data_IF_572886508147
#
_entry.id   IF_572886508147
#
_cell.length_a   1.000
_cell.length_b   1.000
_cell.length_c   1.000
_cell.angle_alpha   90.00
_cell.angle_beta   90.00
_cell.angle_gamma   90.00
#
_symmetry.space_group_name_H-M   'P 1'
#
loop_
_entity.id
_entity.type
_entity.pdbx_description
1 polymer ?
#
# COMPACT_ATOMS: atom_id res chain seq x y z
N UNK A 1 -13.44 8.76 -1.69
CA UNK A 1 -14.16 7.71 -1.40
C UNK A 1 -15.68 7.80 -2.06
N UNK A 2 -16.11 6.36 -2.85
CA UNK A 2 -16.99 6.31 -3.58
C UNK A 2 -18.06 5.16 -2.83
N UNK A 3 -19.13 5.52 -2.77
CA UNK A 3 -20.36 4.53 -2.16
C UNK A 3 -20.68 3.52 -3.07
N UNK A 4 -20.26 2.21 -2.90
CA UNK A 4 -21.23 0.90 -3.52
C UNK A 4 -20.12 0.22 -4.42
N UNK A 5 -18.57 1.03 -4.55
CA UNK A 5 -17.48 0.32 -5.28
C UNK A 5 -16.41 -0.38 -4.44
N UNK A 6 -15.94 -1.52 -4.72
CA UNK A 6 -14.88 -1.88 -4.39
C UNK A 6 -13.24 -1.89 -5.00
N UNK A 7 -12.33 -2.49 -4.59
CA UNK A 7 -10.96 -1.83 -4.91
C UNK A 7 -10.45 -1.72 -6.21
N UNK A 8 -11.60 -3.02 -7.09
CA UNK A 8 -11.33 -3.62 -8.37
C UNK A 8 -11.43 -2.10 -8.93
N UNK A 9 -13.13 -1.54 -8.79
CA UNK A 9 -13.45 -0.30 -9.42
C UNK A 9 -12.44 0.97 -9.07
N UNK A 10 -12.28 0.86 -7.83
CA UNK A 10 -11.41 2.06 -7.89
C UNK A 10 -10.22 1.77 -8.44
N UNK A 11 -9.43 0.82 -8.39
CA UNK A 11 -8.40 1.07 -9.64
C UNK A 11 -8.41 1.55 -11.05
N UNK A 12 -9.57 0.76 -11.16
CA UNK A 12 -10.04 1.27 -12.72
C UNK A 12 -10.04 3.13 -12.85
N UNK A 13 -10.81 3.35 -11.97
CA UNK A 13 -11.19 5.46 -11.90
C UNK A 13 -9.52 5.90 -11.57
N UNK A 14 -8.85 5.56 -10.33
CA UNK A 14 -7.49 6.10 -10.71
C UNK A 14 -6.39 5.92 -11.64
N UNK A 15 -6.85 4.46 -12.50
CA UNK A 15 -6.03 4.03 -14.10
C UNK A 15 -6.36 5.55 -15.21
N UNK A 16 -7.69 5.93 -14.87
CA UNK A 16 -8.27 6.73 -15.70
C UNK A 16 -7.97 8.37 -15.19
N UNK A 17 -7.67 8.40 -14.17
CA UNK A 17 -7.18 9.55 -13.28
C UNK A 17 -6.08 10.33 -13.97
N UNK A 18 -5.05 9.03 -13.38
CA UNK A 18 -3.52 8.71 -13.58
C UNK A 18 -3.21 9.23 -14.94
N UNK A 19 -3.87 8.47 -16.31
CA UNK A 19 -3.84 8.92 -17.66
C UNK A 19 -3.96 9.94 -18.12
N UNK A 20 -4.67 10.25 -17.52
CA UNK A 20 -5.79 11.56 -17.73
C UNK A 20 -4.78 12.44 -17.50
N UNK A 21 -3.97 12.89 -16.24
CA UNK A 21 -3.09 13.55 -15.75
C UNK A 21 -1.77 13.37 -16.54
N UNK A 22 -1.54 12.32 -16.58
CA UNK A 22 -0.21 12.45 -17.36
C UNK A 22 -0.03 11.87 -18.50
N UNK A 23 -1.05 12.06 -19.27
CA UNK A 23 -0.88 11.74 -20.78
C UNK A 23 -0.11 12.91 -21.65
N UNK A 24 0.10 14.22 -21.32
CA UNK A 24 0.64 14.88 -21.95
C UNK A 24 2.23 15.02 -22.18
N UNK A 25 2.57 14.56 -20.68
CA UNK A 25 4.17 14.17 -20.27
C UNK A 25 4.48 12.58 -20.70
N UNK A 26 3.75 11.70 -20.46
CA UNK A 26 3.99 10.60 -20.61
C UNK A 26 2.59 9.64 -21.44
N UNK A 27 3.03 10.02 -23.13
CA UNK A 27 1.68 9.34 -23.95
C UNK A 27 1.62 7.79 -23.70
N UNK A 28 2.78 7.17 -23.74
CA UNK A 28 2.49 6.05 -23.47
C UNK A 28 2.40 5.20 -22.61
N UNK A 29 2.14 5.81 -21.28
CA UNK A 29 1.91 4.97 -20.14
C UNK A 29 1.00 3.64 -20.50
N UNK A 30 1.53 2.60 -19.92
CA UNK A 30 1.15 1.24 -19.71
C UNK A 30 0.13 1.32 -18.25
N UNK A 31 -0.48 0.04 -18.26
CA UNK A 31 -1.11 0.20 -16.77
C UNK A 31 -1.06 -1.19 -16.46
N UNK A 32 -0.61 -1.80 -15.55
CA UNK A 32 0.06 -3.49 -15.41
C UNK A 32 -0.75 -3.96 -13.79
N UNK A 33 -1.38 -4.70 -13.61
CA UNK A 33 -2.02 -4.97 -12.42
C UNK A 33 -1.21 -6.09 -11.46
N UNK A 34 -0.38 -6.51 -10.77
CA UNK A 34 -0.12 -7.32 -9.90
C UNK A 34 -0.68 -7.51 -8.60
N UNK A 35 -1.11 -8.76 -8.15
CA UNK A 35 -1.22 -8.72 -6.89
C UNK A 35 0.33 -8.76 -5.80
N UNK A 36 0.12 -8.63 -4.66
CA UNK A 36 1.27 -8.60 -3.65
C UNK A 36 2.24 -9.46 -3.72
N UNK A 37 1.16 -10.90 -4.16
CA UNK A 37 2.28 -12.16 -4.39
C UNK A 37 2.24 -12.43 -5.49
N UNK A 38 2.26 -11.97 -6.30
CA UNK A 38 2.62 -11.99 -7.68
C UNK A 38 4.01 -11.10 -7.89
N UNK A 39 4.10 -9.94 -7.18
CA UNK A 39 5.29 -9.20 -7.25
C UNK A 39 6.26 -9.75 -6.42
N UNK A 40 6.11 -10.32 -5.26
CA UNK A 40 7.34 -11.05 -4.65
C UNK A 40 7.56 -12.20 -5.46
N UNK A 41 7.34 -12.87 -6.15
CA UNK A 41 7.63 -14.07 -6.71
C UNK A 41 8.17 -13.97 -7.94
N UNK A 42 7.40 -12.69 -8.76
CA UNK A 42 8.27 -11.63 -10.06
C UNK A 42 9.85 -11.61 -9.75
N UNK A 43 9.65 -10.71 -9.02
CA UNK A 43 10.61 -9.74 -8.73
C UNK A 43 11.86 -9.96 -7.90
N UNK A 44 11.66 -11.33 -6.55
CA UNK A 44 12.18 -11.43 -5.62
C UNK A 44 12.24 -13.30 -5.13
N UNK A 45 11.83 -13.74 -6.31
CA UNK A 45 11.30 -15.40 -6.33
C UNK A 45 10.75 -15.95 -5.59
N UNK A 46 10.15 -15.41 -4.00
CA UNK A 46 9.90 -16.16 -3.00
C UNK A 46 7.99 -15.81 -2.99
N UNK A 47 7.72 -16.28 -2.15
CA UNK A 47 6.63 -16.05 -2.03
C UNK A 47 6.17 -14.93 -0.21
N UNK A 48 5.62 -14.19 -0.12
CA UNK A 48 5.71 -13.46 1.03
C UNK A 48 5.11 -13.92 2.46
N UNK A 49 5.32 -15.31 2.08
CA UNK A 49 4.84 -16.17 3.19
C UNK A 49 5.14 -15.94 4.40
N UNK A 50 5.31 -17.00 5.56
CA UNK A 50 5.20 -16.10 6.75
C UNK A 50 6.42 -16.47 7.51
N UNK A 51 7.25 -16.88 6.79
CA UNK A 51 8.85 -17.58 6.94
C UNK A 51 9.70 -16.19 7.12
N UNK A 52 9.96 -15.51 8.13
CA UNK A 52 10.84 -14.10 8.36
C UNK A 52 12.22 -14.95 7.76
N UNK A 53 12.84 -15.69 8.32
CA UNK A 53 14.34 -16.01 8.31
C UNK A 53 14.24 -15.79 6.63
N UNK A 54 13.56 -16.95 5.67
CA UNK A 54 14.02 -17.06 4.37
C UNK A 54 13.77 -15.61 3.43
N UNK A 55 12.55 -14.86 4.22
CA UNK A 55 12.28 -13.59 3.53
C UNK A 55 13.90 -12.56 4.12
N UNK A 56 14.34 -12.34 4.94
CA UNK A 56 15.44 -11.45 5.12
C UNK A 56 17.21 -12.32 5.19
N UNK A 57 17.23 -13.59 4.55
CA UNK A 57 18.05 -14.23 3.87
C UNK A 57 17.95 -13.90 2.52
N UNK A 58 16.74 -13.80 1.85
CA UNK A 58 16.36 -13.61 0.50
C UNK A 58 16.92 -12.19 0.30
N UNK A 59 16.74 -11.07 1.41
CA UNK A 59 16.81 -9.90 0.75
C UNK A 59 18.34 -9.24 1.37
N UNK A 60 18.87 -9.97 2.24
CA UNK A 60 20.22 -10.03 2.57
C UNK A 60 21.01 -10.66 1.23
N UNK A 61 20.74 -11.44 0.44
CA UNK A 61 21.20 -12.20 -1.08
C UNK A 61 20.83 -11.07 -2.09
N UNK A 62 20.25 -9.93 -2.19
CA UNK A 62 19.81 -9.06 -3.12
C UNK A 62 20.20 -7.68 -2.62
N UNK A 63 21.00 -7.85 -1.52
CA UNK A 63 22.35 -6.52 -1.13
C UNK A 63 21.26 -5.72 -0.11
N UNK A 64 20.34 -5.99 0.38
CA UNK A 64 19.07 -5.19 1.13
C UNK A 64 19.61 -5.56 2.33
N UNK A 65 20.18 -4.06 2.85
CA UNK A 65 20.31 -4.01 4.38
C UNK A 65 19.17 -4.12 5.33
N UNK A 66 18.70 -5.09 5.99
CA UNK A 66 17.92 -5.63 6.88
C UNK A 66 18.00 -5.29 8.19
N UNK A 67 17.56 -4.52 8.94
CA UNK A 67 17.66 -4.08 10.04
C UNK A 67 17.34 -4.93 11.43
N UNK A 68 18.46 -4.65 12.68
CA UNK A 68 17.91 -5.55 13.76
C UNK A 68 16.18 -5.32 14.28
N UNK A 69 15.85 -6.71 14.67
CA UNK A 69 14.31 -5.81 14.93
C UNK A 69 13.14 -5.84 14.11
N UNK A 70 13.00 -5.92 13.04
CA UNK A 70 11.88 -5.98 12.25
C UNK A 70 11.13 -7.35 12.23
N UNK A 71 9.82 -7.07 12.06
CA UNK A 71 9.03 -8.20 12.20
C UNK A 71 8.49 -8.31 11.03
N UNK A 72 7.76 -9.41 10.92
CA UNK A 72 7.26 -9.72 9.80
C UNK A 72 6.89 -8.82 8.45
N UNK A 73 6.11 -8.04 8.88
CA UNK A 73 5.41 -6.96 8.40
C UNK A 73 6.72 -6.30 7.80
N UNK A 74 7.33 -5.66 8.94
CA UNK A 74 8.38 -4.74 8.14
C UNK A 74 9.25 -5.03 7.64
N UNK A 75 9.52 -6.72 7.27
CA UNK A 75 10.02 -7.21 6.48
C UNK A 75 9.90 -7.28 5.13
N UNK A 76 8.57 -7.47 5.28
CA UNK A 76 7.28 -7.16 3.75
C UNK A 76 7.76 -5.74 3.27
N UNK A 77 7.53 -4.90 3.88
CA UNK A 77 7.82 -3.40 3.53
C UNK A 77 8.69 -3.03 2.93
N UNK A 78 10.02 -3.37 3.40
CA UNK A 78 11.35 -3.36 2.98
C UNK A 78 11.46 -4.38 1.86
N UNK A 79 11.24 -5.59 1.53
CA UNK A 79 10.85 -6.67 0.47
C UNK A 79 10.12 -5.43 -0.70
N UNK A 80 8.80 -4.59 -0.04
CA UNK A 80 8.34 -4.42 -1.64
C UNK A 80 8.99 -2.93 -2.10
N UNK A 81 9.65 -2.20 -0.75
CA UNK A 81 9.97 -0.99 -1.32
C UNK A 81 11.29 -0.89 -1.72
N UNK A 82 12.26 -1.57 -1.56
CA UNK A 82 13.55 -1.85 -1.77
C UNK A 82 13.73 -2.90 -2.85
N UNK A 83 13.33 -3.54 -2.32
CA UNK A 83 14.12 -5.25 -3.93
C UNK A 83 12.97 -4.93 -4.80
N UNK A 84 11.52 -4.77 -4.89
CA UNK A 84 10.36 -5.07 -5.69
C UNK A 84 10.21 -3.82 -6.32
N UNK A 85 9.65 -2.44 -6.07
CA UNK A 85 9.00 -1.52 -5.83
C UNK A 85 10.11 -0.71 -7.22
N UNK A 86 11.33 -0.62 -7.10
CA UNK A 86 12.90 -0.16 -7.82
C UNK A 86 12.90 -1.02 -9.26
N UNK A 87 12.07 -2.36 -9.45
CA UNK A 87 11.89 -3.15 -10.17
C UNK A 87 10.88 -2.94 -11.46
N UNK A 88 9.87 -2.03 -10.88
CA UNK A 88 8.52 -1.47 -11.73
C UNK A 88 9.16 -0.71 -12.64
N UNK A 89 8.40 -0.67 -13.96
CA UNK A 89 8.57 0.29 -15.00
C UNK A 89 8.45 1.59 -14.65
N UNK A 90 9.21 2.80 -15.00
CA UNK A 90 9.23 3.75 -14.37
C UNK A 90 8.11 4.49 -15.50
N UNK A 91 8.16 3.96 -17.01
CA UNK A 91 7.22 4.58 -17.95
C UNK A 91 5.54 3.89 -17.98
N UNK A 92 5.42 3.39 -16.65
CA UNK A 92 3.89 2.33 -16.81
C UNK A 92 3.77 2.72 -15.04
N UNK A 93 2.52 2.46 -14.89
CA UNK A 93 1.56 2.58 -14.04
C UNK A 93 1.60 0.52 -13.39
N UNK A 94 2.17 0.75 -12.15
CA UNK A 94 2.14 -0.83 -11.78
C UNK A 94 0.95 -0.50 -10.80
N UNK A 95 -0.24 -1.46 -10.41
CA UNK A 95 -0.87 -1.71 -9.60
C UNK A 95 -0.25 -2.93 -8.75
N UNK A 96 -0.21 -2.69 -7.73
CA UNK A 96 -0.12 -4.30 -6.70
C UNK A 96 -0.96 -3.98 -5.89
N UNK A 97 -1.68 -5.20 -5.75
CA UNK A 97 -3.57 -5.31 -4.76
C UNK A 97 -3.04 -6.56 -4.27
N UNK A 98 -4.26 -6.76 -3.40
CA UNK A 98 -4.43 -8.12 -2.33
C UNK A 98 -3.29 -8.01 -1.32
N UNK A 99 -3.01 -6.95 -0.61
CA UNK A 99 -1.80 -7.39 0.80
C UNK A 99 -2.06 -8.47 1.43
N UNK A 100 -0.82 -8.63 1.77
CA UNK A 100 -1.32 -9.70 3.33
C UNK A 100 -2.17 -9.07 4.38
N UNK A 101 -2.62 -9.91 5.04
CA UNK A 101 -4.27 -9.37 6.18
C UNK A 101 -4.11 -8.79 7.07
N UNK A 102 -2.23 -8.93 7.63
CA UNK A 102 -1.93 -8.06 8.67
C UNK A 102 -1.24 -6.67 8.37
N UNK A 103 -1.12 -6.60 7.02
CA UNK A 103 -1.03 -4.88 6.50
C UNK A 103 -2.99 -4.65 5.90
N UNK A 104 -3.59 -5.13 6.46
CA UNK A 104 -5.03 -4.31 6.27
C UNK A 104 -5.35 -2.85 6.33
N UNK A 105 -4.55 -2.30 7.62
CA UNK A 105 -4.58 -1.02 7.94
C UNK A 105 -6.48 -0.74 8.15
N UNK A 106 -7.27 0.00 7.09
CA UNK A 106 -8.39 0.44 7.67
C UNK A 106 -9.19 -0.57 6.18
N UNK A 107 -8.82 -1.44 4.89
CA UNK A 107 -9.29 -2.41 4.18
C UNK A 107 -10.43 -3.64 4.91
N UNK A 108 -11.03 -3.56 4.11
CA UNK A 108 -11.79 -5.27 4.03
C UNK A 108 -10.83 -6.37 4.19
N UNK A 109 -10.70 -7.10 4.56
CA UNK A 109 -9.89 -8.61 4.58
C UNK A 109 -10.95 -9.16 3.71
N UNK A 110 -10.60 -10.16 2.26
CA UNK A 110 -10.91 -11.28 1.60
C UNK A 110 -10.45 -12.55 2.04
N UNK A 111 -11.77 -12.54 1.89
CA UNK A 111 -12.13 -14.47 2.70
C UNK A 111 -11.16 -15.73 1.54
N UNK A 112 -10.06 -15.14 1.23
CA UNK A 112 -9.33 -16.14 0.27
C UNK A 112 -8.40 -17.09 1.04
N UNK A 113 -7.65 -18.15 0.54
CA UNK A 113 -6.68 -19.35 1.13
C UNK A 113 -4.92 -18.95 0.53
N UNK A 114 -3.90 -17.98 1.01
CA UNK A 114 -4.62 -17.33 2.35
C UNK A 114 -5.12 -15.79 2.03
N UNK A 115 -5.88 -15.60 3.37
CA UNK A 115 -6.58 -14.22 3.63
C UNK A 115 -5.64 -12.90 3.35
N UNK A 116 -6.40 -12.03 2.22
CA UNK A 116 -5.53 -10.92 1.60
C UNK A 116 -6.48 -9.55 2.07
N UNK A 117 -6.31 -7.94 2.41
CA UNK A 117 -6.35 -7.43 1.96
C UNK A 117 -7.09 -6.94 0.90
N UNK A 118 -7.99 -5.95 0.77
CA UNK A 118 -8.81 -5.33 -0.28
C UNK A 118 -8.17 -4.07 -0.27
N UNK A 119 -6.57 -4.10 -0.35
CA UNK A 119 -5.74 -2.36 -0.64
C UNK A 119 -5.20 -2.77 -1.80
N UNK A 120 -4.70 -1.95 -2.33
CA UNK A 120 -3.78 -0.97 -3.66
C UNK A 120 -2.77 -0.30 -3.04
N UNK A 121 -2.06 -0.43 -4.32
CA UNK A 121 -1.08 0.76 -4.21
C UNK A 121 -0.87 0.68 -5.68
N UNK A 122 -0.58 1.87 -6.21
CA UNK A 122 -0.38 2.43 -7.41
C UNK A 122 1.69 2.93 -7.40
N UNK A 123 1.98 2.44 -8.08
CA UNK A 123 3.62 2.98 -8.48
C UNK A 123 3.45 3.07 -10.11
N UNK A 124 4.78 4.00 -10.21
CA UNK A 124 5.76 4.51 -11.03
C UNK A 124 6.66 4.32 -11.34
N UNK A 125 7.37 3.18 -11.31
CA UNK A 125 9.05 2.71 -11.02
C UNK A 125 9.02 2.68 -9.54
N UNK A 126 9.57 2.95 -8.74
CA UNK A 126 9.99 2.78 -7.77
C UNK A 126 8.96 3.74 -6.41
N UNK A 127 8.17 4.43 -7.21
CA UNK A 127 6.88 5.63 -6.60
C UNK A 127 5.77 5.15 -6.48
N UNK A 128 5.51 5.23 -5.13
CA UNK A 128 3.68 5.29 -4.57
C UNK A 128 3.22 6.78 -5.03
N UNK A 129 2.59 6.21 -5.97
CA UNK A 129 1.27 7.46 -6.64
C UNK A 129 -0.07 7.63 -5.90
N UNK A 130 -0.50 6.15 -5.10
CA UNK A 130 -1.64 6.39 -4.73
C UNK A 130 -1.86 4.95 -3.29
N UNK A 131 -2.90 5.20 -2.83
CA UNK A 131 -3.15 4.05 -1.67
C UNK A 131 -4.17 4.19 -1.40
N UNK A 132 -4.98 3.04 -1.91
CA UNK A 132 -6.38 3.07 -1.86
C UNK A 132 -6.79 1.27 -1.35
N UNK A 133 -8.14 1.77 -0.67
CA UNK A 133 -8.80 0.36 -0.61
C UNK A 133 -10.46 -0.30 -0.29
N UNK A 134 -10.77 -1.05 -0.38
CA UNK A 134 -12.51 -1.64 -0.12
C UNK A 134 -12.20 -0.86 1.40
N UNK A 135 -13.32 -0.39 2.06
CA UNK A 135 -13.07 -0.08 4.03
C UNK A 135 -13.60 -1.01 4.40
N UNK A 136 -13.27 -0.87 5.48
CA UNK A 136 -14.01 -1.77 6.82
C UNK A 136 -14.63 -1.11 7.00
N UNK A 137 -16.15 -1.48 7.09
CA UNK A 137 -17.28 -0.61 7.14
C UNK A 137 -17.48 -1.63 9.24
N UNK A 138 -16.92 -2.48 9.64
CA UNK A 138 -17.34 -3.23 10.91
C UNK A 138 -16.52 -2.44 12.18
N UNK A 139 -17.05 -1.91 12.89
CA UNK A 139 -16.63 -1.56 13.91
C UNK A 139 -15.82 -2.13 15.06
N UNK A 140 -16.30 -3.51 15.39
CA UNK A 140 -15.48 -4.48 16.34
C UNK A 140 -14.72 -4.65 15.87
N UNK A 141 -14.16 -4.89 14.67
CA UNK A 141 -13.36 -5.77 13.60
C UNK A 141 -11.87 -4.63 13.71
N UNK A 142 -12.59 -3.18 13.16
CA UNK A 142 -12.02 -1.96 14.01
C UNK A 142 -11.88 -1.59 15.27
N UNK A 143 -12.25 -1.70 15.71
CA UNK A 143 -11.94 -1.78 17.48
C UNK A 143 -11.03 -3.16 17.95
N UNK A 144 -11.36 -4.05 17.40
CA UNK A 144 -10.40 -5.19 17.53
C UNK A 144 -8.61 -4.76 17.24
N UNK A 145 -8.69 -4.13 15.65
CA UNK A 145 -7.27 -4.16 15.35
C UNK A 145 -6.79 -2.76 15.77
N UNK A 146 -7.48 -1.90 16.12
CA UNK A 146 -6.72 -0.74 17.65
C UNK A 146 -5.80 -1.45 18.62
N UNK A 147 -6.96 -1.91 19.52
CA UNK A 147 -6.54 -2.78 20.52
C UNK A 147 -5.08 -3.46 20.09
N UNK A 148 -5.07 -4.40 19.16
CA UNK A 148 -4.03 -4.75 18.53
C UNK A 148 -3.00 -4.27 18.20
N UNK A 149 -2.88 -3.22 16.97
CA UNK A 149 -1.70 -2.44 17.17
C UNK A 149 -1.44 -1.36 18.43
N UNK A 150 -2.31 -0.94 19.31
CA UNK A 150 -1.69 -0.26 20.68
C UNK A 150 -1.04 -1.45 21.41
N UNK A 151 -1.41 -2.59 21.75
CA UNK A 151 -0.36 -3.85 22.00
C UNK A 151 0.66 -3.96 21.27
N UNK A 152 0.71 -4.13 20.41
CA UNK A 152 2.14 -4.03 19.40
C UNK A 152 3.20 -3.02 20.21
N UNK A 153 2.29 -1.66 20.03
CA UNK A 153 3.39 -0.59 20.00
C UNK A 153 3.76 -0.18 21.85
N UNK A 154 2.99 -0.75 22.71
CA UNK A 154 3.16 -1.20 23.94
C UNK A 154 4.69 -2.05 24.38
N UNK A 155 4.36 -3.55 23.19
CA UNK A 155 5.18 -4.32 23.21
C UNK A 155 6.51 -3.83 23.03
N UNK A 156 6.98 -2.89 22.02
CA UNK A 156 8.00 -2.33 21.69
C UNK A 156 8.54 -1.27 22.06
N UNK A 157 7.86 -1.26 22.88
CA UNK A 157 8.14 0.59 23.79
C UNK A 157 7.77 1.71 22.79
N UNK A 158 6.79 1.58 21.69
CA UNK A 158 6.36 3.33 21.09
C UNK A 158 5.25 3.59 22.20
N UNK A 159 4.53 4.79 21.54
CA UNK A 159 3.60 5.67 22.43
C UNK A 159 2.34 4.61 21.21
N UNK A 160 1.30 4.23 22.41
CA UNK A 160 0.08 3.63 21.98
C UNK A 160 -0.97 4.68 21.91
N UNK A 161 -1.40 5.30 20.74
CA UNK A 161 -2.71 6.23 20.55
C UNK A 161 -3.07 5.69 21.08
N UNK A 162 -4.78 6.72 21.25
CA UNK A 162 -6.23 6.27 21.79
C UNK A 162 -6.44 6.00 21.12
N UNK A 163 -7.84 5.39 21.36
CA UNK A 163 -8.82 4.61 20.27
C UNK A 163 -9.26 5.81 19.59
N UNK A 164 -9.76 5.89 18.46
CA UNK A 164 -10.30 6.95 17.57
C UNK A 164 -11.84 6.36 17.95
N UNK A 165 -12.27 6.52 19.18
CA UNK A 165 -14.07 6.35 19.26
C UNK A 165 -14.86 7.25 18.63
N UNK A 166 -14.52 8.17 18.00
CA UNK A 166 -15.60 9.15 16.94
C UNK A 166 -15.91 7.79 15.78
N UNK A 167 -14.84 7.56 14.80
CA UNK A 167 -14.46 6.38 13.95
C UNK A 167 -15.13 5.17 14.32
N UNK A 168 -14.99 4.80 15.95
CA UNK A 168 -15.85 3.82 15.98
C UNK A 168 -17.44 3.92 15.79
N UNK A 169 -17.61 5.21 16.85
CA UNK A 169 -19.30 5.53 16.58
C UNK A 169 -19.66 6.15 15.24
N UNK A 170 -19.02 6.55 14.57
CA UNK A 170 -19.21 6.81 13.14
C UNK A 170 -19.55 5.57 12.10
N UNK A 171 -18.94 4.52 12.43
CA UNK A 171 -18.99 2.77 11.74
C UNK A 171 -20.09 2.15 12.29
N UNK A 172 -20.45 2.71 13.37
CA UNK A 172 -21.88 1.56 14.10
C UNK A 172 -22.47 2.81 13.79
N UNK A 173 -23.11 3.58 13.61
CA UNK A 173 -23.84 4.34 12.87
C UNK A 173 -24.50 4.06 11.45
N UNK A 174 -23.25 3.48 11.06
CA UNK A 174 -23.87 2.69 9.68
C UNK A 174 -22.43 3.66 8.67
N UNK A 175 -21.74 2.67 8.01
CA UNK A 175 -20.56 3.13 6.87
C UNK A 175 -21.12 2.30 5.66
N UNK A 176 -21.76 2.67 4.35
CA UNK A 176 -22.70 1.55 3.33
C UNK A 176 -20.81 1.23 3.01
N UNK A 177 -20.96 -0.06 2.12
CA UNK A 177 -19.96 -0.24 1.70
C UNK A 177 -19.00 0.79 0.29
N UNK A 178 -17.81 0.82 0.18
CA UNK A 178 -17.69 1.92 0.15
C UNK A 178 -15.95 1.62 -0.28
N UNK A 179 -15.17 2.39 -1.04
CA UNK A 179 -14.10 2.32 -1.48
C UNK A 179 -13.23 3.85 -1.49
N UNK A 180 -11.89 4.06 -0.99
CA UNK A 180 -11.26 5.00 -0.78
C UNK A 180 -9.96 4.69 -1.09
N UNK A 181 -9.49 5.84 -1.90
CA UNK A 181 -8.19 6.13 -1.92
C UNK A 181 -7.39 7.93 -1.63
N UNK A 182 -6.30 7.59 -1.11
CA UNK A 182 -5.48 8.80 -1.43
C UNK A 182 -4.00 8.95 -2.08
N UNK A 183 -3.87 10.22 -3.34
CA UNK A 183 -3.46 10.60 -4.19
C UNK A 183 -2.37 11.21 -3.46
N UNK A 184 -1.03 11.26 -4.08
CA UNK A 184 0.00 11.91 -3.91
C UNK A 184 0.24 12.85 -4.96
N UNK A 185 -0.20 14.03 -4.57
CA UNK A 185 0.02 15.52 -5.79
C UNK A 185 0.96 15.52 -5.99
N UNK A 186 1.79 15.69 -5.25
CA UNK A 186 3.30 16.55 -5.17
C UNK A 186 4.37 15.16 -5.89
N UNK A 187 3.55 14.04 -5.89
CA UNK A 187 4.84 12.96 -6.23
C UNK A 187 4.16 12.85 -8.26
N UNK A 188 2.65 12.79 -8.51
CA UNK A 188 2.06 13.09 -9.41
C UNK A 188 3.15 14.74 -10.07
N UNK A 189 3.71 15.54 -9.75
CA UNK A 189 3.46 16.80 -10.18
C UNK A 189 5.34 16.64 -10.50
N UNK A 190 5.97 15.80 -9.61
CA UNK A 190 7.46 15.19 -9.98
C UNK A 190 7.44 14.66 -10.86
N UNK A 191 6.50 13.18 -11.33
CA UNK A 191 6.42 12.51 -12.13
C UNK A 191 6.11 13.57 -13.22
N UNK A 192 5.28 13.77 -13.83
CA UNK A 192 5.02 14.58 -15.06
C UNK A 192 5.80 15.66 -15.07
N UNK A 193 7.18 16.37 -14.16
CA UNK A 193 7.77 17.67 -14.43
C UNK A 193 9.45 16.02 -14.28
N UNK A 194 9.69 15.17 -14.67
CA UNK A 194 10.17 14.35 -15.13
C UNK A 194 11.71 14.66 -13.47
N UNK A 195 11.32 14.92 -12.50
CA UNK A 195 12.09 15.31 -11.36
C UNK A 195 12.20 14.09 -10.65
N UNK A 196 13.73 14.04 -10.46
CA UNK A 196 14.04 12.48 -9.51
C UNK A 196 13.90 12.81 -7.72
N UNK A 197 13.67 14.09 -7.26
CA UNK A 197 12.68 14.61 -5.91
C UNK A 197 11.97 14.94 -5.60
N UNK A 198 11.00 14.65 -4.97
CA UNK A 198 10.15 14.99 -4.68
C UNK A 198 9.79 16.42 -3.84
N UNK A 199 11.04 16.47 -3.42
CA UNK A 199 11.48 17.72 -2.86
C UNK A 199 11.84 19.24 -3.75
N UNK A 200 11.87 19.11 -4.80
CA UNK A 200 11.94 19.81 -6.05
C UNK A 200 10.36 20.08 -6.69
N UNK A 201 9.56 19.89 -6.20
CA UNK A 201 8.50 20.53 -6.47
C UNK A 201 7.73 21.25 -5.54
N UNK A 202 8.31 21.82 -4.38
CA UNK A 202 7.96 22.58 -2.92
C UNK A 202 8.81 23.38 -3.41
N UNK A 203 7.64 24.65 -3.70
CA UNK A 203 8.51 26.41 -3.56
C UNK A 203 9.61 26.35 -2.28
N UNK A 204 9.44 25.82 -1.11
CA UNK A 204 10.22 25.94 -0.60
C UNK A 204 10.53 24.50 0.38
N UNK A 205 11.31 23.86 -0.08
CA UNK A 205 11.91 22.61 0.38
C UNK A 205 13.43 23.02 1.29
N UNK A 206 13.59 22.71 2.60
CA UNK A 206 14.20 23.07 3.04
C UNK A 206 14.93 21.51 3.47
#
# INVERSE_FOLDING_TARGET
>A
YRVGWDEAALMDEVDDLLRSLLAPYRPRASTTRLSYRQAFRRYIGIDPGKDSSALAHRLAGLGVTVSQGLDHDGLLDLALSAAIAPGFDPDSVTFVHDYPASQAALARIKTTSPPVAARFEAFSGGLELANGYSELTDADEQRSRFEAERRKRRDTGLPAPPVDEDLLAALSHGLPACAGVAVGVDRLVALAAGLGNVADTMSFAH
#
